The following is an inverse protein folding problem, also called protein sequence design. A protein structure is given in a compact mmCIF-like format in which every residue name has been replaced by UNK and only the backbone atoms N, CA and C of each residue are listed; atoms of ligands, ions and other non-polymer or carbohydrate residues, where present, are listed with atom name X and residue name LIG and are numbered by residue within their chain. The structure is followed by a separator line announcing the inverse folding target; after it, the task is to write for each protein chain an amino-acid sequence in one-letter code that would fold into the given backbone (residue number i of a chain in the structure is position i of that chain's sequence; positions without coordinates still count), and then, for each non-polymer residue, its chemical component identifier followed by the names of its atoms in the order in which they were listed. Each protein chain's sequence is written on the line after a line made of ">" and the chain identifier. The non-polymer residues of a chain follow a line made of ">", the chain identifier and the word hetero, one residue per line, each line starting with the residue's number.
data_IF_869172526834
#
_entry.id   IF_869172526834
#
_cell.length_a   1.000
_cell.length_b   1.000
_cell.length_c   1.000
_cell.angle_alpha   90.00
_cell.angle_beta   90.00
_cell.angle_gamma   90.00
#
_symmetry.space_group_name_H-M   'P 1'
#
loop_
_entity.id
_entity.type
_entity.pdbx_description
1 polymer ?
#
# COMPACT_ATOMS: atom_id res chain seq x y z
N UNK A 1 25.73 -6.34 0.99
CA UNK A 1 24.89 -7.32 0.66
C UNK A 1 23.76 -7.65 1.44
N UNK A 2 22.43 -7.72 0.72
CA UNK A 2 21.76 -8.50 1.56
C UNK A 2 21.16 -9.71 0.96
N UNK A 3 21.61 -10.89 1.40
CA UNK A 3 21.51 -12.30 1.13
C UNK A 3 20.72 -12.78 0.48
N UNK A 4 19.25 -12.60 1.07
CA UNK A 4 18.00 -12.75 0.88
C UNK A 4 16.92 -11.42 0.94
N UNK A 5 15.98 -11.53 -0.17
CA UNK A 5 15.10 -10.40 0.42
C UNK A 5 13.76 -11.16 1.02
N UNK A 6 13.89 -12.39 0.99
CA UNK A 6 12.91 -13.23 1.87
C UNK A 6 11.50 -12.83 3.00
N UNK A 7 10.60 -12.34 2.96
CA UNK A 7 10.24 -11.05 3.55
C UNK A 7 9.92 -9.84 4.10
N UNK A 8 10.64 -9.30 3.11
CA UNK A 8 10.66 -7.88 2.81
C UNK A 8 9.58 -7.48 2.18
N UNK A 9 8.88 -6.22 2.75
CA UNK A 9 7.66 -5.63 1.93
C UNK A 9 8.01 -4.06 1.77
N UNK A 10 7.39 -4.00 0.49
CA UNK A 10 7.39 -2.54 0.06
C UNK A 10 6.36 -1.89 0.18
N UNK A 11 6.58 -0.40 0.74
CA UNK A 11 5.47 0.26 1.21
C UNK A 11 5.19 1.46 0.78
N UNK A 12 4.38 1.25 -0.14
CA UNK A 12 4.41 2.93 -1.05
C UNK A 12 2.89 3.30 -1.21
N UNK A 13 2.59 4.58 -1.78
CA UNK A 13 1.41 5.44 -2.24
C UNK A 13 2.02 6.06 -3.96
N UNK A 14 3.16 5.73 -4.25
CA UNK A 14 3.44 5.28 -5.60
C UNK A 14 3.46 4.43 -6.51
N UNK A 15 2.51 4.00 -7.54
CA UNK A 15 2.51 3.18 -8.32
C UNK A 15 3.07 2.64 -9.08
N UNK A 16 4.68 3.54 -9.48
CA UNK A 16 6.00 3.33 -10.32
C UNK A 16 6.03 2.08 -9.44
N UNK A 17 7.02 2.30 -7.57
CA UNK A 17 7.30 1.78 -6.74
C UNK A 17 6.87 0.33 -6.62
N UNK A 18 5.35 0.44 -6.16
CA UNK A 18 4.80 -0.52 -6.11
C UNK A 18 4.97 -2.25 -7.20
N UNK A 19 4.61 -1.15 -8.58
CA UNK A 19 5.09 -2.21 -9.87
C UNK A 19 6.50 -2.65 -9.84
N UNK A 20 7.50 -1.74 -9.46
CA UNK A 20 9.06 -2.31 -9.02
C UNK A 20 9.02 -3.35 -8.25
N UNK A 21 7.94 -3.25 -6.93
CA UNK A 21 8.65 -4.35 -5.64
C UNK A 21 7.99 -5.25 -6.13
N UNK A 22 6.48 -5.38 -7.00
CA UNK A 22 5.85 -6.66 -7.55
C UNK A 22 6.92 -7.16 -8.74
N UNK A 23 7.14 -6.62 -9.62
CA UNK A 23 8.20 -7.36 -10.16
C UNK A 23 9.51 -7.89 -9.42
N UNK A 24 10.63 -7.40 -8.38
CA UNK A 24 11.57 -7.88 -7.48
C UNK A 24 10.97 -8.61 -6.68
N UNK A 25 9.49 -9.22 -6.69
CA UNK A 25 9.19 -10.72 -5.77
C UNK A 25 9.10 -10.20 -4.32
N UNK A 26 8.69 -8.59 -4.27
CA UNK A 26 8.58 -8.17 -3.01
C UNK A 26 7.10 -8.46 -2.50
N UNK A 27 6.77 -8.71 -1.23
CA UNK A 27 5.39 -7.96 -0.79
C UNK A 27 5.25 -6.51 -0.83
N UNK A 28 4.24 -5.87 -1.33
CA UNK A 28 3.83 -5.06 -1.37
C UNK A 28 2.28 -4.62 -0.41
N UNK A 29 2.63 -3.14 -0.26
CA UNK A 29 1.20 -2.26 0.28
C UNK A 29 1.42 -1.45 -0.18
N UNK A 30 -0.06 -0.58 -0.79
CA UNK A 30 -0.07 0.48 -0.92
C UNK A 30 -0.74 1.26 0.12
N UNK A 31 -0.54 2.57 -0.17
CA UNK A 31 -1.15 3.77 0.22
C UNK A 31 -2.21 4.40 -0.16
N UNK A 32 -3.77 4.15 0.36
CA UNK A 32 -4.39 5.00 -0.40
C UNK A 32 -4.82 6.66 0.01
N UNK A 33 -4.47 7.07 0.94
CA UNK A 33 -4.07 8.38 1.27
C UNK A 33 -2.97 8.74 1.59
N UNK A 34 -2.19 8.18 1.20
CA UNK A 34 -0.26 8.82 0.79
C UNK A 34 0.10 8.40 -0.39
N UNK A 35 0.24 9.74 -1.01
CA UNK A 35 1.52 9.59 -2.26
C UNK A 35 1.31 10.33 -3.18
N UNK A 36 1.43 10.32 -4.47
CA UNK A 36 1.03 11.45 -5.84
C UNK A 36 -0.33 10.71 -6.68
N UNK A 37 -1.43 9.42 -6.08
CA UNK A 37 -2.29 9.46 -6.55
C UNK A 37 -3.60 10.08 -5.58
N UNK A 38 -3.25 10.53 -4.51
CA UNK A 38 -3.80 11.38 -3.68
C UNK A 38 -3.92 13.11 -3.97
N UNK A 39 -2.72 13.05 -4.63
CA UNK A 39 -2.28 14.30 -5.23
C UNK A 39 -2.45 15.61 -4.63
N UNK A 40 -2.94 15.74 -3.23
CA UNK A 40 -2.84 16.73 -2.12
C UNK A 40 -2.06 17.14 -1.01
N UNK A 41 -1.90 18.34 -1.03
CA UNK A 41 -0.97 18.40 0.67
C UNK A 41 -1.89 17.86 1.53
N UNK A 42 -1.15 18.04 3.08
CA UNK A 42 -1.81 17.64 3.96
C UNK A 42 -2.63 17.90 4.56
N UNK A 43 -2.50 19.67 4.35
CA UNK A 43 -3.41 20.95 4.92
C UNK A 43 -4.49 21.08 3.77
N UNK A 44 -4.93 20.49 2.56
CA UNK A 44 -5.79 20.40 1.53
C UNK A 44 -6.84 18.85 1.83
N UNK A 45 -5.60 18.11 2.26
CA UNK A 45 -6.96 16.73 2.75
C UNK A 45 -7.58 16.90 3.62
N UNK A 46 -6.83 18.00 5.23
CA UNK A 46 -7.64 17.89 6.54
C UNK A 46 -8.91 19.17 5.94
N UNK A 47 -8.78 19.79 4.50
CA UNK A 47 -9.11 20.97 4.49
C UNK A 47 -11.19 19.99 3.71
N UNK A 48 -10.75 18.52 3.26
CA UNK A 48 -11.99 17.78 2.44
C UNK A 48 -12.91 17.23 3.84
N UNK A 49 -14.37 17.47 3.15
CA UNK A 49 -15.08 16.79 4.09
C UNK A 49 -14.95 15.39 4.03
N UNK A 50 -15.71 14.53 5.11
CA UNK A 50 -15.61 13.28 5.19
C UNK A 50 -15.87 12.44 4.03
N UNK A 51 -16.53 12.73 3.09
CA UNK A 51 -17.27 11.97 1.80
C UNK A 51 -16.37 12.21 0.32
N UNK A 52 -15.63 13.30 0.48
CA UNK A 52 -14.74 13.49 -0.43
C UNK A 52 -13.67 12.93 -0.31
N UNK A 53 -12.96 12.37 1.41
CA UNK A 53 -11.95 12.05 1.56
C UNK A 53 -11.95 10.24 1.53
N UNK A 54 -13.45 9.55 1.57
CA UNK A 54 -14.13 8.35 1.28
C UNK A 54 -14.28 8.09 -0.28
N UNK A 55 -14.64 9.34 -0.88
CA UNK A 55 -14.17 9.01 -2.21
C UNK A 55 -12.99 8.93 -2.88
N UNK A 56 -12.26 9.73 -3.06
CA UNK A 56 -10.15 9.71 -3.13
C UNK A 56 -9.99 8.73 -2.39
N UNK A 57 -9.84 8.10 -1.57
CA UNK A 57 -9.45 7.25 -0.80
C UNK A 57 -9.86 5.88 -1.72
N UNK A 58 -11.06 5.67 -1.94
CA UNK A 58 -12.08 4.66 -2.01
C UNK A 58 -11.31 4.27 -3.87
N UNK A 59 -11.64 5.57 -4.85
CA UNK A 59 -10.83 5.41 -6.23
C UNK A 59 -9.34 4.85 -6.15
N UNK A 60 -8.81 5.43 -4.74
CA UNK A 60 -7.09 5.16 -4.65
C UNK A 60 -6.89 3.79 -4.18
N UNK A 61 -7.79 3.41 -3.65
CA UNK A 61 -7.25 2.01 -3.31
C UNK A 61 -8.17 1.04 -4.28
N UNK A 62 -9.19 1.29 -5.23
CA UNK A 62 -9.24 0.43 -6.08
C UNK A 62 -8.12 0.20 -7.28
N UNK A 63 -7.42 1.88 -7.74
CA UNK A 63 -6.71 1.94 -8.47
C UNK A 63 -5.42 0.75 -7.87
N UNK A 64 -4.89 0.92 -6.92
CA UNK A 64 -3.90 0.10 -6.16
C UNK A 64 -3.74 -1.36 -6.46
N UNK A 65 -4.80 -1.51 -5.98
CA UNK A 65 -5.43 -3.12 -6.41
C UNK A 65 -5.61 -3.31 -7.64
N UNK A 66 -5.77 -3.14 -9.09
CA UNK A 66 -5.65 -2.87 -10.22
C UNK A 66 -4.36 -3.20 -10.71
N UNK A 67 -3.00 -2.91 -9.82
CA UNK A 67 -2.22 -3.34 -10.27
C UNK A 67 -1.38 -4.49 -9.29
N UNK A 68 -2.31 -4.97 -8.75
CA UNK A 68 -1.82 -6.36 -8.14
C UNK A 68 -1.24 -6.05 -6.84
N UNK A 69 -0.88 -5.29 -6.17
CA UNK A 69 -0.58 -5.14 -4.58
C UNK A 69 -1.48 -5.92 -3.94
N UNK A 70 -0.14 -6.37 -2.70
CA UNK A 70 -0.84 -7.69 -2.27
C UNK A 70 -1.47 -7.10 -0.97
N UNK A 71 -1.96 -5.82 -0.85
CA UNK A 71 -2.13 -5.41 0.52
C UNK A 71 -2.37 -3.77 0.22
N UNK A 72 -3.66 -2.75 0.62
CA UNK A 72 -3.65 -1.41 0.23
C UNK A 72 -4.60 -0.93 1.89
N UNK A 73 -3.91 -0.52 2.26
CA UNK A 73 -3.79 0.79 3.78
C UNK A 73 -4.05 1.88 3.45
N UNK A 74 -4.95 2.69 4.69
CA UNK A 74 -5.38 3.96 4.37
C UNK A 74 -3.81 4.84 4.47
N UNK A 75 -3.58 4.71 6.02
CA UNK A 75 -2.06 5.53 6.25
C UNK A 75 -1.42 4.55 7.28
N UNK A 76 -0.13 4.91 7.79
CA UNK A 76 0.63 3.83 8.12
C UNK A 76 0.38 3.75 9.89
N UNK A 77 -0.73 4.15 9.90
CA UNK A 77 -1.50 3.82 11.26
C UNK A 77 -1.93 2.57 11.31
N UNK A 78 -2.20 1.78 9.95
CA UNK A 78 -3.16 0.42 9.90
C UNK A 78 -1.67 -0.34 9.51
N UNK A 79 -0.45 0.01 9.23
CA UNK A 79 0.79 -0.76 9.07
C UNK A 79 0.98 -2.41 10.21
N UNK A 80 0.75 -2.01 11.34
CA UNK A 80 0.99 -3.41 12.27
C UNK A 80 -0.18 -4.49 11.63
N UNK A 81 -1.45 -4.01 11.92
CA UNK A 81 -2.24 -5.33 11.54
C UNK A 81 -2.53 -5.60 10.14
N UNK A 82 -1.98 -5.23 9.44
CA UNK A 82 -1.26 -5.10 7.74
C UNK A 82 -0.44 -6.29 7.52
N UNK A 83 0.66 -6.05 8.23
CA UNK A 83 2.01 -6.81 8.65
C UNK A 83 2.54 -8.07 9.63
N UNK A 84 0.95 -8.28 9.94
CA UNK A 84 0.39 -9.04 10.84
C UNK A 84 -0.61 -10.41 9.74
N UNK A 85 -1.14 -9.38 9.23
CA UNK A 85 -2.04 -10.76 7.80
C UNK A 85 -1.02 -10.71 6.87
N UNK A 86 -0.03 -10.39 6.60
CA UNK A 86 1.64 -10.84 5.54
C UNK A 86 1.88 -11.59 5.91
N UNK A 87 2.24 -11.58 7.66
CA UNK A 87 3.20 -12.72 8.24
C UNK A 87 1.92 -14.14 8.10
N UNK A 88 0.71 -14.08 8.55
CA UNK A 88 0.37 -15.43 8.32
C UNK A 88 -0.21 -15.67 7.21
N UNK A 89 -0.16 -14.95 6.07
CA UNK A 89 -0.31 -15.48 4.44
C UNK A 89 1.24 -16.52 4.53
N UNK A 90 2.44 -15.65 4.89
CA UNK A 90 3.68 -16.41 4.36
C UNK A 90 3.81 -17.68 5.06
N UNK A 91 2.97 -17.80 6.68
CA UNK A 91 3.08 -19.07 7.37
C UNK A 91 2.46 -19.89 6.86
N UNK A 92 1.13 -19.64 6.02
CA UNK A 92 0.39 -20.89 5.10
C UNK A 92 1.18 -21.23 4.04
N UNK A 93 1.83 -20.67 3.58
CA UNK A 93 3.02 -21.04 2.39
C UNK A 93 2.61 -19.98 0.72
N UNK A 94 2.06 -18.66 1.03
CA UNK A 94 1.83 -17.95 0.38
C UNK A 94 3.34 -17.20 -0.24
N UNK A 95 3.72 -16.48 -1.16
CA UNK A 95 4.51 -16.46 -1.77
C UNK A 95 4.10 -14.34 -2.45
N UNK A 96 5.39 -13.85 -2.19
CA UNK A 96 4.67 -12.31 -2.81
C UNK A 96 4.78 -12.09 -4.71
#
# INVERSE_FOLDING_TARGET
>A
KVSQLEGCVLISGDPRLLQSGLNAGLWTIGLASCGPLCGLSPSQWQALNNAEREQRRAQATLKLYSLGVHSVIDHLGELESCLADIALRRSKGEKP
#
